data_IF_841837340753
#
_entry.id   IF_841837340753
#
_cell.length_a   1.000
_cell.length_b   1.000
_cell.length_c   1.000
_cell.angle_alpha   90.00
_cell.angle_beta   90.00
_cell.angle_gamma   90.00
#
_symmetry.space_group_name_H-M   'P 1'
#
loop_
_entity.id
_entity.type
_entity.pdbx_description
1 polymer ?
#
# COMPACT_ATOMS: atom_id res chain seq x y z
N UNK A 1 3.34 -28.66 -12.14
CA UNK A 1 4.50 -28.43 -11.48
C UNK A 1 4.63 -26.57 -11.97
N UNK A 2 4.69 -25.52 -11.17
CA UNK A 2 4.56 -24.47 -11.85
C UNK A 2 5.91 -24.04 -12.55
N UNK A 3 6.46 -23.31 -12.96
CA UNK A 3 7.30 -22.83 -13.75
C UNK A 3 7.75 -21.53 -13.59
N UNK A 4 8.49 -21.35 -13.07
CA UNK A 4 9.00 -19.80 -13.01
C UNK A 4 9.44 -19.82 -14.27
N UNK A 5 9.34 -18.02 -14.76
CA UNK A 5 10.40 -17.06 -15.67
C UNK A 5 11.70 -16.92 -15.09
N UNK A 6 12.22 -16.06 -15.88
CA UNK A 6 13.54 -15.61 -15.53
C UNK A 6 13.27 -14.12 -14.53
N UNK A 7 14.17 -13.92 -13.50
CA UNK A 7 13.13 -12.78 -12.64
C UNK A 7 13.21 -11.62 -13.89
N UNK A 8 12.79 -10.82 -13.63
CA UNK A 8 12.55 -9.64 -14.28
C UNK A 8 12.35 -8.21 -13.34
N UNK A 9 13.23 -7.11 -13.96
CA UNK A 9 13.06 -5.86 -12.96
C UNK A 9 11.88 -5.52 -13.82
N UNK A 10 11.08 -5.29 -12.63
CA UNK A 10 9.35 -4.26 -12.83
C UNK A 10 9.82 -3.02 -12.52
N UNK A 11 10.52 -2.55 -11.54
CA UNK A 11 10.25 -1.12 -10.96
C UNK A 11 12.12 -0.99 -10.87
N UNK A 12 12.51 0.34 -11.38
CA UNK A 12 14.03 0.47 -11.31
C UNK A 12 13.94 1.89 -9.71
N UNK A 13 15.58 2.22 -9.85
CA UNK A 13 15.64 2.85 -8.33
C UNK A 13 15.01 4.11 -9.51
N UNK A 14 14.76 5.22 -8.46
CA UNK A 14 14.45 6.68 -9.15
C UNK A 14 15.61 7.43 -9.21
N UNK A 15 15.72 8.88 -10.11
CA UNK A 15 16.59 9.38 -10.54
C UNK A 15 17.28 10.15 -9.10
N UNK A 16 16.11 10.42 -8.21
CA UNK A 16 16.92 11.18 -6.99
C UNK A 16 17.01 9.97 -5.87
N UNK A 17 17.87 8.99 -6.27
CA UNK A 17 18.60 8.08 -5.64
C UNK A 17 17.72 7.17 -4.43
N UNK A 18 16.69 7.17 -4.09
CA UNK A 18 15.81 6.28 -3.42
C UNK A 18 14.90 4.97 -4.33
N UNK A 19 15.10 4.00 -3.42
CA UNK A 19 14.83 2.56 -3.85
C UNK A 19 13.55 2.32 -3.87
N UNK A 20 12.54 1.65 -4.65
CA UNK A 20 11.35 1.16 -3.77
C UNK A 20 11.49 -0.05 -3.04
N UNK A 21 10.64 -0.18 -1.73
CA UNK A 21 10.58 -0.78 -0.89
C UNK A 21 9.29 -1.29 -0.95
N UNK A 22 9.21 -1.95 0.43
CA UNK A 22 7.92 -3.18 0.88
C UNK A 22 6.91 -2.93 -0.34
N UNK A 23 6.94 -3.97 -1.49
CA UNK A 23 6.21 -4.02 -2.41
C UNK A 23 5.09 -4.52 -1.95
N UNK A 24 3.64 -4.26 -2.45
CA UNK A 24 2.66 -4.85 -2.05
C UNK A 24 1.43 -5.25 -3.67
N UNK A 25 1.11 -6.50 -3.57
CA UNK A 25 0.41 -6.72 -4.83
C UNK A 25 -1.02 -7.22 -4.62
N UNK A 26 -1.97 -5.96 -5.83
CA UNK A 26 -3.37 -6.12 -5.48
C UNK A 26 -3.73 -6.31 -6.49
N UNK A 27 -5.14 -7.44 -6.87
CA UNK A 27 -5.26 -7.93 -7.96
C UNK A 27 -6.79 -7.66 -8.04
N UNK A 28 -7.33 -6.49 -9.45
CA UNK A 28 -8.47 -5.78 -9.35
C UNK A 28 -8.99 -6.70 -10.27
N UNK A 29 -10.05 -7.29 -10.14
CA UNK A 29 -10.50 -8.64 -10.59
C UNK A 29 -11.67 -8.33 -12.12
N UNK A 30 -12.14 -7.06 -12.02
CA UNK A 30 -12.91 -6.51 -13.05
C UNK A 30 -12.41 -5.87 -14.12
N UNK A 31 -11.42 -5.28 -14.07
CA UNK A 31 -10.45 -4.75 -15.16
C UNK A 31 -9.63 -5.73 -15.61
N UNK A 32 -9.18 -6.93 -14.61
CA UNK A 32 -8.22 -7.94 -14.59
C UNK A 32 -6.47 -7.16 -14.55
N UNK A 33 -6.87 -5.98 -13.59
CA UNK A 33 -5.48 -5.52 -13.24
C UNK A 33 -4.75 -5.81 -12.42
N UNK A 34 -3.50 -6.36 -11.94
CA UNK A 34 -2.62 -6.15 -11.06
C UNK A 34 -1.46 -4.62 -10.67
N UNK A 35 -1.84 -4.49 -9.92
CA UNK A 35 -1.60 -3.34 -8.86
C UNK A 35 -0.34 -3.90 -8.28
N UNK A 36 0.64 -3.44 -8.10
CA UNK A 36 2.12 -3.67 -7.63
C UNK A 36 2.51 -2.08 -6.60
N UNK A 37 1.98 -1.92 -5.53
CA UNK A 37 2.02 -0.86 -4.58
C UNK A 37 3.85 -0.96 -3.97
N UNK A 38 4.21 -0.11 -3.68
CA UNK A 38 5.66 0.29 -2.82
C UNK A 38 5.65 1.76 -2.60
N UNK A 39 6.41 2.30 -1.72
CA UNK A 39 7.05 3.21 -1.12
C UNK A 39 8.25 3.57 -2.04
N UNK A 40 8.64 5.37 -1.90
CA UNK A 40 10.08 6.13 -1.97
C UNK A 40 9.73 6.66 -0.54
N UNK A 41 11.12 6.88 -0.12
CA UNK A 41 11.38 7.60 0.87
C UNK A 41 12.78 8.10 0.89
N UNK A 42 12.80 9.41 0.75
CA UNK A 42 13.80 10.63 0.22
C UNK A 42 14.51 10.76 1.76
N UNK A 43 14.52 10.47 3.14
CA UNK A 43 15.17 10.49 3.91
C UNK A 43 15.42 8.75 4.86
N UNK A 44 16.01 8.75 5.45
CA UNK A 44 15.37 7.73 6.63
C UNK A 44 14.67 7.88 7.37
N UNK A 45 13.88 6.73 8.02
CA UNK A 45 12.84 6.58 8.70
C UNK A 45 13.05 7.82 10.17
N UNK A 46 14.53 7.03 10.68
CA UNK A 46 14.78 7.49 11.96
C UNK A 46 14.72 8.90 11.61
N UNK A 47 15.26 9.72 10.85
CA UNK A 47 15.15 11.28 10.52
C UNK A 47 13.71 11.64 10.64
N UNK A 48 12.88 11.01 9.81
CA UNK A 48 11.38 11.50 10.01
C UNK A 48 10.65 11.46 10.75
N UNK A 49 11.25 10.65 11.53
CA UNK A 49 10.56 10.48 12.95
C UNK A 49 11.17 11.52 14.45
N UNK A 50 12.55 11.74 13.85
CA UNK A 50 13.02 12.56 15.08
C UNK A 50 12.52 14.04 14.53
N UNK A 51 12.31 14.15 13.03
CA UNK A 51 11.69 15.61 12.98
C UNK A 51 10.41 15.94 12.85
N UNK A 52 9.32 14.74 12.76
CA UNK A 52 8.09 14.83 12.63
C UNK A 52 7.82 15.42 11.24
N UNK A 53 8.66 14.86 9.82
CA UNK A 53 8.35 15.21 9.09
C UNK A 53 8.32 14.25 7.53
N UNK A 54 7.02 13.60 7.27
CA UNK A 54 6.79 12.45 6.39
C UNK A 54 8.05 12.69 4.68
N UNK A 55 8.54 11.80 4.43
CA UNK A 55 9.25 12.12 3.09
C UNK A 55 8.77 11.00 2.47
N UNK A 56 8.30 10.23 2.98
CA UNK A 56 7.02 8.67 2.02
C UNK A 56 6.77 9.47 1.15
N UNK A 57 6.30 8.46 -0.27
CA UNK A 57 5.53 8.80 -1.12
C UNK A 57 5.15 7.18 -1.66
N UNK A 58 3.47 6.95 -1.94
CA UNK A 58 3.24 5.74 -1.87
C UNK A 58 2.78 5.89 -3.47
N UNK A 59 2.60 5.04 -3.95
CA UNK A 59 3.19 4.96 -5.88
C UNK A 59 3.25 3.22 -6.24
N UNK A 60 2.71 3.16 -7.34
CA UNK A 60 1.62 1.80 -7.64
C UNK A 60 2.84 1.95 -9.45
N UNK A 61 2.34 0.66 -9.90
CA UNK A 61 2.24 0.94 -11.28
C UNK A 61 1.45 -0.77 -11.87
N UNK A 62 1.07 -0.78 -12.67
CA UNK A 62 0.06 -1.21 -13.18
C UNK A 62 0.34 -2.25 -14.44
N UNK A 63 -0.61 -3.45 -14.68
CA UNK A 63 -0.11 -4.62 -15.90
C UNK A 63 -1.45 -5.10 -16.21
N UNK A 64 -2.52 -5.11 -17.00
CA UNK A 64 -3.66 -5.80 -17.41
C UNK A 64 -2.96 -7.25 -18.11
N UNK A 65 -3.98 -8.08 -17.55
CA UNK A 65 -3.86 -9.29 -17.93
C UNK A 65 -3.83 -9.68 -19.50
N UNK A 66 -3.60 -8.71 -20.31
CA UNK A 66 -3.18 -8.78 -21.66
C UNK A 66 -2.48 -8.03 -22.11
N UNK A 67 -1.98 -7.60 -21.09
CA UNK A 67 -0.75 -6.10 -21.15
C UNK A 67 0.90 -7.02 -21.62
N UNK A 68 1.50 -6.59 -22.12
CA UNK A 68 2.68 -7.40 -21.67
C UNK A 68 4.03 -6.20 -21.11
N UNK A 69 3.33 -5.27 -21.23
CA UNK A 69 4.16 -4.70 -20.43
C UNK A 69 3.58 -3.79 -18.98
N UNK A 70 4.30 -3.52 -17.91
CA UNK A 70 3.88 -2.94 -17.05
C UNK A 70 3.61 -1.05 -17.57
N UNK A 71 2.68 -0.28 -16.95
CA UNK A 71 2.18 1.08 -16.99
C UNK A 71 3.27 1.94 -16.50
N UNK A 72 3.03 3.25 -17.06
CA UNK A 72 4.01 4.15 -15.85
C UNK A 72 3.82 4.06 -14.90
N UNK A 73 5.31 4.60 -13.94
CA UNK A 73 4.86 5.31 -12.78
C UNK A 73 3.76 5.94 -12.02
N UNK A 74 3.21 6.02 -10.98
CA UNK A 74 2.24 6.68 -10.51
C UNK A 74 1.96 6.98 -9.24
N UNK A 75 2.49 8.32 -8.91
CA UNK A 75 2.29 8.59 -7.52
C UNK A 75 1.04 8.97 -7.14
N UNK A 76 0.26 8.66 -6.03
CA UNK A 76 -0.93 8.72 -4.98
C UNK A 76 -0.92 9.42 -4.48
N UNK A 77 -1.67 10.87 -5.21
CA UNK A 77 -1.80 12.34 -4.54
C UNK A 77 -2.62 12.55 -3.66
N UNK A 78 -4.00 11.85 -3.93
CA UNK A 78 -5.16 12.17 -3.35
C UNK A 78 -5.21 12.15 -1.32
N UNK A 79 -3.93 10.84 -1.26
CA UNK A 79 -3.77 10.79 0.24
C UNK A 79 -2.80 12.42 0.74
N UNK A 80 -2.47 13.17 0.08
CA UNK A 80 -1.03 13.73 0.48
C UNK A 80 -1.84 14.76 1.46
N UNK A 81 -3.35 15.20 2.00
CA UNK A 81 -3.29 15.59 3.17
C UNK A 81 -3.68 14.41 4.48
N UNK A 82 -3.52 13.60 4.03
CA UNK A 82 -2.93 12.48 5.06
C UNK A 82 -1.97 12.48 5.82
N UNK A 83 -0.82 12.00 4.40
CA UNK A 83 0.61 12.16 4.60
C UNK A 83 1.01 13.28 5.80
N UNK A 84 0.49 14.63 5.88
CA UNK A 84 0.68 15.80 6.74
C UNK A 84 0.91 15.33 8.17
N UNK A 85 -0.18 14.22 8.33
CA UNK A 85 -0.31 14.32 9.70
C UNK A 85 0.35 13.05 10.46
N UNK A 86 1.37 12.61 9.97
CA UNK A 86 2.18 11.36 10.07
C UNK A 86 3.50 12.05 10.38
N UNK A 87 4.60 11.22 11.26
CA UNK A 87 5.95 11.06 10.83
C UNK A 87 6.65 10.69 9.90
N UNK A 88 6.13 9.49 9.45
CA UNK A 88 6.40 8.47 8.12
C UNK A 88 5.32 7.29 8.52
N UNK A 89 5.35 6.75 7.05
CA UNK A 89 4.43 5.54 6.85
C UNK A 89 5.38 4.61 5.83
N UNK A 90 4.53 3.54 5.72
CA UNK A 90 4.64 2.42 4.71
C UNK A 90 3.75 1.37 4.51
N UNK A 91 3.78 0.52 3.38
CA UNK A 91 2.43 -0.66 3.22
C UNK A 91 2.98 -1.63 3.37
N UNK A 92 2.19 -2.58 4.09
CA UNK A 92 2.71 -3.88 4.49
C UNK A 92 3.37 -4.45 3.14
N UNK A 93 4.45 -5.41 3.25
CA UNK A 93 4.89 -5.75 2.18
C UNK A 93 3.80 -7.13 2.38
N UNK A 94 4.23 -7.70 0.80
CA UNK A 94 3.35 -8.82 0.49
C UNK A 94 2.01 -8.74 -0.36
N UNK A 95 0.96 -8.44 -0.53
CA UNK A 95 -0.28 -8.37 -0.90
C UNK A 95 -1.33 -7.80 0.16
N UNK A 96 -2.08 -7.36 -0.92
CA UNK A 96 -3.31 -6.60 -0.39
C UNK A 96 -4.57 -7.41 -1.18
N UNK A 97 -5.63 -6.96 -0.58
CA UNK A 97 -6.96 -8.06 -0.99
C UNK A 97 -7.78 -7.46 -1.77
N UNK A 98 -8.84 -7.93 -3.01
CA UNK A 98 -10.08 -7.28 -3.38
C UNK A 98 -10.97 -8.02 -2.63
N UNK A 99 -11.29 -7.55 -2.02
CA UNK A 99 -12.71 -8.16 -1.17
C UNK A 99 -14.23 -8.49 -1.95
N UNK A 100 -15.07 -9.47 -1.67
CA UNK A 100 -16.44 -9.74 -2.13
C UNK A 100 -17.45 -8.52 -3.21
N UNK A 101 -17.38 -7.29 -1.84
CA UNK A 101 -18.20 -6.02 -2.68
C UNK A 101 -16.99 -5.49 -3.59
N UNK A 102 -16.03 -5.84 -4.20
CA UNK A 102 -15.20 -5.16 -4.59
C UNK A 102 -14.26 -3.85 -4.52
N UNK A 103 -13.94 -3.87 -3.23
CA UNK A 103 -13.18 -2.24 -2.55
C UNK A 103 -11.80 -3.25 -2.83
N UNK A 104 -11.01 -2.90 -3.01
CA UNK A 104 -9.45 -3.01 -2.93
C UNK A 104 -8.72 -2.38 -1.81
N UNK A 105 -7.76 -3.33 -0.90
CA UNK A 105 -6.99 -2.50 -0.03
C UNK A 105 -6.27 -2.96 0.05
N UNK A 106 -5.04 -2.12 0.84
CA UNK A 106 -3.37 -2.46 0.54
C UNK A 106 -3.58 -2.01 2.33
N UNK A 107 -2.83 -3.10 2.74
CA UNK A 107 -2.21 -2.83 4.57
C UNK A 107 -1.37 -2.22 5.09
N UNK A 108 -1.32 -1.14 5.42
CA UNK A 108 -0.06 0.40 5.66
C UNK A 108 0.10 0.45 7.41
N UNK A 109 0.84 1.20 7.95
CA UNK A 109 1.11 1.82 8.96
C UNK A 109 1.84 3.02 8.82
N UNK A 110 1.98 3.66 10.07
CA UNK A 110 2.09 4.94 10.17
C UNK A 110 2.81 5.36 11.09
N UNK A 111 3.72 6.13 11.34
CA UNK A 111 3.88 6.74 12.66
C UNK A 111 3.41 8.20 12.62
N UNK A 112 2.90 7.81 14.25
CA UNK A 112 1.66 9.05 14.77
C UNK A 112 2.84 10.39 14.87
N UNK A 113 2.49 11.55 14.85
CA UNK A 113 2.88 13.33 14.75
C UNK A 113 3.12 13.81 15.75
N UNK A 114 2.37 12.80 17.08
CA UNK A 114 2.93 13.46 18.60
C UNK A 114 3.77 13.37 19.11
N UNK A 115 4.29 13.80 20.21
CA UNK A 115 5.95 14.09 20.90
C UNK A 115 6.43 12.54 21.01
N UNK A 116 5.85 11.29 20.64
CA UNK A 116 6.28 10.09 20.92
C UNK A 116 6.17 9.55 20.09
N UNK A 117 6.64 9.64 18.52
CA UNK A 117 6.09 8.91 17.57
C UNK A 117 5.57 7.52 17.95
N UNK A 118 4.56 6.90 17.71
CA UNK A 118 4.18 5.47 17.95
C UNK A 118 4.04 5.20 16.54
N UNK A 119 3.93 3.93 16.29
CA UNK A 119 3.21 3.29 14.51
C UNK A 119 2.21 2.60 15.00
N UNK A 120 0.90 2.82 13.91
CA UNK A 120 0.08 2.08 14.25
C UNK A 120 -0.70 1.42 12.56
N UNK A 121 -1.31 0.72 12.34
CA UNK A 121 -1.93 -0.36 11.44
C UNK A 121 -2.93 0.60 11.00
N UNK A 122 -3.20 0.48 9.82
CA UNK A 122 -4.26 1.23 8.82
C UNK A 122 -4.25 0.31 7.30
N UNK A 123 -5.07 1.09 6.66
CA UNK A 123 -4.94 -0.01 5.23
C UNK A 123 -5.28 1.67 4.33
N UNK A 124 -5.20 1.70 3.12
CA UNK A 124 -5.44 2.43 2.17
C UNK A 124 -6.56 1.62 1.15
N UNK A 125 -7.51 1.93 0.90
CA UNK A 125 -8.63 1.13 0.05
C UNK A 125 -8.79 2.56 -1.08
N UNK A 126 -9.41 1.33 -2.14
CA UNK A 126 -10.49 2.32 -3.32
C UNK A 126 -11.68 1.13 -3.65
N UNK A 127 -12.43 1.98 -3.75
CA UNK A 127 -13.97 1.28 -4.33
C UNK A 127 -14.40 1.45 -5.69
N UNK A 128 -13.38 2.52 -6.26
CA UNK A 128 -13.69 2.96 -7.64
C UNK A 128 -12.58 1.95 -8.98
N UNK A 129 -12.61 0.91 -8.90
CA UNK A 129 -11.42 0.13 -9.19
C UNK A 129 -9.98 0.52 -9.03
N UNK A 130 -9.41 1.58 -7.98
CA UNK A 130 -8.31 1.93 -8.06
C UNK A 130 -8.05 3.24 -9.03
N UNK A 131 -8.77 3.95 -8.96
CA UNK A 131 -8.89 5.49 -9.81
C UNK A 131 -8.60 6.42 -8.96
N UNK A 132 -9.53 6.37 -7.60
CA UNK A 132 -9.24 7.21 -5.89
C UNK A 132 -8.95 6.03 -5.17
N UNK A 133 -7.81 6.79 -4.22
CA UNK A 133 -7.50 5.96 -3.49
C UNK A 133 -8.02 6.91 -1.63
N UNK A 134 -8.52 6.04 -0.41
CA UNK A 134 -8.67 6.72 0.71
C UNK A 134 -8.12 6.27 1.60
N UNK A 135 -7.77 6.71 2.96
CA UNK A 135 -7.24 5.72 3.39
C UNK A 135 -8.29 5.70 5.27
N UNK A 136 -8.45 4.81 6.01
CA UNK A 136 -9.13 3.99 7.33
C UNK A 136 -8.62 4.74 8.31
N UNK A 137 -9.23 5.12 9.61
CA UNK A 137 -8.32 5.63 10.52
C UNK A 137 -7.27 4.79 11.23
N UNK A 138 -6.17 4.70 12.08
CA UNK A 138 -5.33 4.25 12.32
C UNK A 138 -6.36 3.07 13.54
N UNK A 139 -5.31 1.97 13.76
CA UNK A 139 -6.15 1.06 14.94
C UNK A 139 -5.32 1.70 16.10
N UNK A 140 -5.59 1.53 17.38
CA UNK A 140 -6.02 2.15 18.46
C UNK A 140 -4.27 1.55 18.91
N UNK A 141 -4.24 0.26 18.56
CA UNK A 141 -3.07 -0.42 19.17
C UNK A 141 -1.47 -0.32 18.36
N UNK A 142 -0.40 -0.37 19.44
CA UNK A 142 0.91 -0.12 18.61
C UNK A 142 1.11 -1.09 17.78
N UNK A 143 1.48 -1.15 16.30
CA UNK A 143 1.75 -2.48 15.47
C UNK A 143 2.49 -1.47 14.11
N UNK A 144 3.26 -2.84 13.19
CA UNK A 144 3.64 -2.25 12.22
C UNK A 144 3.45 -2.84 10.90
N UNK A 145 4.33 -3.95 10.34
CA UNK A 145 4.28 -4.12 9.09
C UNK A 145 2.87 -5.54 9.25
N UNK A 146 2.06 -5.42 8.71
CA UNK A 146 0.55 -6.38 8.81
C UNK A 146 0.22 -6.64 7.24
N UNK A 147 -1.01 -7.58 7.79
CA UNK A 147 -1.48 -8.04 5.89
C UNK A 147 -3.14 -8.23 6.67
N UNK A 148 -3.66 -7.68 5.65
CA UNK A 148 -5.47 -8.50 5.67
C UNK A 148 -6.35 -9.56 5.02
N UNK A 149 -6.66 -9.83 5.52
CA UNK A 149 -7.94 -10.81 5.15
C UNK A 149 -9.09 -10.54 4.95
N UNK A 150 -10.37 -10.78 4.26
CA UNK A 150 -11.73 -10.94 4.68
C UNK A 150 -11.94 -12.27 4.81
N UNK A 151 -12.97 -12.66 5.90
CA UNK A 151 -13.04 -13.31 7.04
C UNK A 151 -14.94 -13.74 6.77
N UNK A 152 -15.60 -14.55 6.16
CA UNK A 152 -16.68 -14.78 6.02
C UNK A 152 -17.13 -15.58 7.39
N UNK A 153 -18.31 -15.22 8.48
CA UNK A 153 -18.82 -16.21 9.24
C UNK A 153 -20.02 -17.15 8.42
N UNK A 154 -19.34 -18.34 8.06
CA UNK A 154 -20.42 -19.18 7.76
C UNK A 154 -21.70 -19.91 9.04
N UNK A 155 -21.59 -19.08 9.98
CA UNK A 155 -22.88 -19.63 10.79
C UNK A 155 -23.70 -19.08 10.87
N UNK A 156 -24.26 -18.74 9.94
CA UNK A 156 -25.76 -18.02 10.07
C UNK A 156 -27.04 -19.47 9.57
N UNK A 157 -26.91 -20.31 10.77
CA UNK A 157 -28.46 -20.85 10.41
C UNK A 157 -29.42 -19.13 10.92
N UNK A 158 -30.07 -19.43 9.58
CA UNK A 158 -30.88 -18.32 9.71
C UNK A 158 -32.26 -18.83 11.06
N UNK A 159 -32.33 -17.73 11.94
CA UNK A 159 -33.25 -17.27 13.00
C UNK A 159 -34.21 -16.63 12.20
#
# INVERSE_FOLDING_TARGET
>A
LFQWSKPEEVVRKCSCGSRPINPCVVYEKHTQTLFLFFIYVNETRLWQIEHHENKARLCYITKKKKDKKWCKFIEVTDLRRAFKNWSTFAIGPGHGIQTKSGRMIVPAYAFTKDKEPTPHAFCFYSDDCGKTWECEEMLPETSMECEMTEIFNTNKKDR
#
